data_IF_876577727025
#
_entry.id   IF_876577727025
#
_cell.length_a   1.000
_cell.length_b   1.000
_cell.length_c   1.000
_cell.angle_alpha   90.00
_cell.angle_beta   90.00
_cell.angle_gamma   90.00
#
_symmetry.space_group_name_H-M   'P 1'
#
loop_
_entity.id
_entity.type
_entity.pdbx_description
1 polymer ?
#
# COMPACT_ATOMS: atom_id res chain seq x y z
N UNK A 1 17.93 -1.33 -18.62
CA UNK A 1 16.64 -0.12 -18.54
C UNK A 1 17.33 0.80 -17.65
N UNK A 2 17.29 1.96 -18.19
CA UNK A 2 18.53 2.92 -17.40
C UNK A 2 17.13 3.42 -16.61
N UNK A 3 17.42 3.35 -14.91
CA UNK A 3 16.88 4.07 -13.85
C UNK A 3 15.96 5.09 -13.93
N UNK A 4 16.14 6.06 -15.02
CA UNK A 4 15.64 7.28 -14.67
C UNK A 4 14.80 6.98 -16.20
N UNK A 5 14.13 6.28 -16.51
CA UNK A 5 12.94 5.86 -17.51
C UNK A 5 11.27 5.72 -16.85
N UNK A 6 12.17 4.46 -15.59
CA UNK A 6 10.83 4.16 -14.34
C UNK A 6 10.38 5.04 -13.85
N UNK A 7 11.08 5.90 -13.40
CA UNK A 7 10.56 7.12 -12.52
C UNK A 7 9.59 8.25 -13.08
N UNK A 8 9.95 8.39 -14.53
CA UNK A 8 9.04 9.03 -14.98
C UNK A 8 7.25 8.67 -15.31
N UNK A 9 7.73 7.12 -15.22
CA UNK A 9 6.02 6.95 -15.56
C UNK A 9 5.82 6.22 -13.83
N UNK A 10 6.31 6.22 -12.77
CA UNK A 10 5.67 6.17 -11.71
C UNK A 10 4.61 6.44 -11.45
N UNK A 11 4.65 7.78 -11.51
CA UNK A 11 3.54 9.11 -11.15
C UNK A 11 2.43 8.90 -11.94
N UNK A 12 2.29 8.49 -13.55
CA UNK A 12 0.92 8.23 -14.19
C UNK A 12 0.59 7.04 -13.79
N UNK A 13 1.62 5.89 -13.19
CA UNK A 13 1.08 4.64 -13.06
C UNK A 13 0.14 5.07 -11.68
N UNK A 14 0.81 5.56 -10.94
CA UNK A 14 0.01 5.74 -9.24
C UNK A 14 -1.14 6.41 -9.44
N UNK A 15 -1.25 7.63 -10.24
CA UNK A 15 -2.22 8.03 -10.51
C UNK A 15 -3.41 7.26 -11.30
N UNK A 16 -3.20 6.06 -11.94
CA UNK A 16 -3.94 5.08 -12.88
C UNK A 16 -4.42 4.34 -12.10
N UNK A 17 -3.70 3.87 -10.56
CA UNK A 17 -3.97 2.53 -9.16
C UNK A 17 -4.70 3.94 -8.32
N UNK A 18 -4.87 5.00 -8.43
CA UNK A 18 -5.97 5.70 -7.43
C UNK A 18 -6.92 5.70 -8.27
N UNK A 19 -6.61 6.05 -9.58
CA UNK A 19 -8.23 6.42 -10.45
C UNK A 19 -9.16 5.19 -10.65
N UNK A 20 -8.18 4.43 -10.95
CA UNK A 20 -9.21 2.54 -10.81
C UNK A 20 -9.98 2.18 -9.50
N UNK A 21 -9.05 2.22 -8.23
CA UNK A 21 -9.58 2.00 -7.07
C UNK A 21 -10.79 3.00 -6.36
N UNK A 22 -10.47 4.16 -6.94
CA UNK A 22 -11.69 4.84 -6.72
C UNK A 22 -12.90 5.14 -7.40
N UNK A 23 -13.42 4.66 -8.72
CA UNK A 23 -13.73 4.42 -9.58
C UNK A 23 -14.76 2.99 -9.64
N UNK A 24 -14.05 2.02 -9.40
CA UNK A 24 -14.34 0.60 -9.18
C UNK A 24 -14.40 0.08 -8.41
N UNK A 25 -13.03 0.30 -6.73
CA UNK A 25 -13.48 0.00 -5.37
C UNK A 25 -14.88 -0.28 -5.17
N UNK A 26 -15.66 1.11 -4.70
CA UNK A 26 -17.35 0.81 -4.81
C UNK A 26 -17.82 -0.26 -5.70
N UNK A 27 -17.38 -0.66 -6.20
CA UNK A 27 -18.32 -1.80 -7.24
C UNK A 27 -17.69 -3.07 -6.65
N UNK A 28 -16.68 -3.25 -6.27
CA UNK A 28 -15.96 -4.53 -6.11
C UNK A 28 -16.10 -4.82 -4.52
N UNK A 29 -16.38 -3.47 -3.63
CA UNK A 29 -16.88 -3.45 -2.38
C UNK A 29 -16.87 -4.78 -1.56
N UNK A 30 -16.55 -5.48 -0.91
CA UNK A 30 -17.12 -6.64 0.17
C UNK A 30 -16.91 -6.39 1.48
N UNK A 31 -18.07 -5.93 2.11
CA UNK A 31 -18.70 -5.54 3.23
C UNK A 31 -18.22 -4.23 3.90
N UNK A 32 -18.30 -3.32 2.20
CA UNK A 32 -18.09 -1.83 2.48
C UNK A 32 -16.17 -1.39 2.22
N UNK A 33 -15.79 -2.45 2.08
CA UNK A 33 -14.44 -2.49 2.20
C UNK A 33 -13.77 -2.51 0.79
N UNK A 34 -12.76 -1.90 0.13
CA UNK A 34 -12.63 -2.07 -1.41
C UNK A 34 -11.48 -2.09 -1.10
N UNK A 35 -10.29 -2.57 -2.14
CA UNK A 35 -8.98 -3.04 -2.09
C UNK A 35 -8.33 -1.70 -2.28
N UNK A 36 -7.01 -1.76 -1.49
CA UNK A 36 -6.14 -0.33 -1.64
C UNK A 36 -4.98 -0.73 -2.86
N UNK A 37 -5.31 -1.15 -4.23
CA UNK A 37 -4.49 -1.07 -5.31
C UNK A 37 -3.10 -0.03 -5.17
N UNK A 38 -2.93 1.16 -4.39
CA UNK A 38 -1.93 2.07 -4.37
C UNK A 38 -1.13 1.22 -3.37
N UNK A 39 -1.61 0.42 -2.17
CA UNK A 39 -0.83 0.04 -0.82
C UNK A 39 -0.45 -0.91 -1.57
N UNK A 40 -1.24 -2.17 -1.94
CA UNK A 40 -0.37 -3.33 -2.34
C UNK A 40 0.82 -3.56 -3.10
N UNK A 41 0.69 -2.29 -4.70
CA UNK A 41 1.55 -1.90 -5.16
C UNK A 41 2.96 -1.57 -4.51
N UNK A 42 2.66 -0.66 -3.65
CA UNK A 42 4.01 -0.14 -2.70
C UNK A 42 4.67 -1.06 -2.30
N UNK A 43 4.34 -1.90 -1.42
CA UNK A 43 4.17 -2.88 -0.54
C UNK A 43 5.21 -3.69 -1.73
N UNK A 44 4.75 -4.10 -2.52
CA UNK A 44 5.38 -4.83 -4.16
C UNK A 44 6.83 -3.89 -4.15
N UNK A 45 6.50 -2.82 -4.64
CA UNK A 45 7.43 -2.44 -5.07
C UNK A 45 8.84 -2.20 -4.41
N UNK A 46 8.35 -2.32 -2.59
CA UNK A 46 9.09 -1.78 -2.10
C UNK A 46 10.23 -3.26 -1.49
N UNK A 47 9.23 -4.30 -1.51
CA UNK A 47 9.60 -5.79 -1.36
C UNK A 47 10.75 -6.07 -2.82
N UNK A 48 11.18 -5.42 -4.23
CA UNK A 48 11.87 -5.31 -4.77
C UNK A 48 12.56 -4.76 -4.89
N UNK A 49 12.41 -3.42 -5.08
CA UNK A 49 13.55 -2.34 -5.24
C UNK A 49 14.18 -1.95 -4.20
N UNK A 50 13.34 -1.66 -2.86
CA UNK A 50 13.69 -1.51 -1.77
C UNK A 50 12.62 -0.31 -1.07
N UNK A 51 13.13 0.32 0.43
CA UNK A 51 12.55 1.30 1.20
C UNK A 51 12.50 2.37 0.53
N UNK A 52 13.75 2.94 -0.01
CA UNK A 52 14.34 4.37 0.01
C UNK A 52 13.85 4.97 -1.11
N UNK A 53 13.31 4.46 -2.37
CA UNK A 53 12.77 4.64 -3.49
C UNK A 53 10.83 4.39 -3.24
N UNK A 54 10.68 3.91 -2.48
CA UNK A 54 9.03 3.22 -1.90
C UNK A 54 8.55 4.38 -1.36
N UNK A 55 9.44 5.22 -0.55
CA UNK A 55 8.91 6.13 0.55
C UNK A 55 8.09 7.14 -0.60
N UNK A 56 9.15 7.85 -1.42
CA UNK A 56 9.05 8.94 -2.48
C UNK A 56 7.56 8.97 -2.86
N UNK A 57 7.73 7.26 -3.51
CA UNK A 57 6.32 7.31 -4.50
C UNK A 57 5.27 6.66 -3.61
N UNK A 58 5.39 6.38 -2.48
CA UNK A 58 4.36 6.28 -0.90
C UNK A 58 3.98 7.84 -0.58
N UNK A 59 5.03 8.81 -0.90
CA UNK A 59 4.32 10.09 -0.57
C UNK A 59 2.85 10.61 -1.65
N UNK A 60 3.89 10.39 -3.08
CA UNK A 60 3.14 11.11 -3.94
C UNK A 60 1.76 10.42 -4.27
N UNK A 61 1.50 8.80 -4.13
CA UNK A 61 0.64 7.77 -4.45
C UNK A 61 -0.48 8.24 -3.47
N UNK A 62 0.37 8.93 -2.09
CA UNK A 62 -1.12 9.28 -0.76
C UNK A 62 -1.52 10.47 -1.63
N UNK A 63 -0.99 10.96 -2.10
CA UNK A 63 -1.61 12.53 -2.71
C UNK A 63 -2.60 12.32 -4.04
N UNK A 64 -2.40 11.29 -4.57
CA UNK A 64 -3.53 10.91 -5.38
C UNK A 64 -4.25 10.14 -4.66
N UNK A 65 -4.10 9.54 -3.77
CA UNK A 65 -5.44 9.47 -2.92
C UNK A 65 -6.53 10.67 -2.44
N UNK A 66 -5.51 11.12 -1.84
CA UNK A 66 -6.42 11.89 -0.51
C UNK A 66 -7.20 12.86 -1.90
N UNK A 67 -6.88 13.27 -3.26
CA UNK A 67 -7.27 14.44 -4.06
C UNK A 67 -8.45 13.46 -4.98
N UNK A 68 -8.49 12.36 -4.74
CA UNK A 68 -9.43 11.78 -5.41
C UNK A 68 -10.57 11.45 -4.17
N UNK A 69 -10.13 10.97 -3.12
CA UNK A 69 -11.05 10.40 -2.26
C UNK A 69 -12.14 11.44 -1.49
N UNK A 70 -11.54 12.88 -1.67
CA UNK A 70 -11.54 13.69 -0.90
C UNK A 70 -11.53 13.80 0.22
N UNK A 71 -10.70 13.23 0.66
CA UNK A 71 -9.72 13.51 2.38
C UNK A 71 -9.06 14.18 2.75
N UNK A 72 -8.58 14.40 3.82
CA UNK A 72 -7.48 14.57 4.38
C UNK A 72 -6.11 14.95 3.41
N UNK A 73 -5.36 15.87 2.55
CA UNK A 73 -4.60 16.22 2.00
C UNK A 73 -3.55 15.76 2.97
N UNK A 74 -2.37 14.56 2.74
CA UNK A 74 -1.21 14.06 3.34
C UNK A 74 -1.57 12.79 4.42
N UNK A 75 -3.43 13.02 4.60
CA UNK A 75 -3.27 11.67 5.90
C UNK A 75 -2.85 10.27 4.83
N UNK A 76 -3.13 10.20 3.91
CA UNK A 76 -2.58 8.91 2.92
C UNK A 76 -1.54 8.67 2.76
N UNK A 77 -1.12 10.01 2.37
CA UNK A 77 0.37 9.91 2.09
C UNK A 77 1.26 9.64 3.50
N UNK A 78 1.08 10.03 4.84
CA UNK A 78 1.68 9.38 5.86
C UNK A 78 1.35 8.18 5.95
N UNK A 79 0.32 7.47 5.84
CA UNK A 79 0.19 6.18 5.91
C UNK A 79 0.87 5.14 5.46
N UNK A 80 0.73 5.72 4.15
CA UNK A 80 1.54 5.11 3.25
C UNK A 80 2.91 4.71 3.39
N UNK A 81 3.32 6.12 3.59
CA UNK A 81 5.29 5.56 3.98
C UNK A 81 5.43 5.12 5.28
N UNK A 82 4.80 5.32 6.22
CA UNK A 82 4.64 4.06 7.63
C UNK A 82 4.45 2.65 6.74
N UNK A 83 3.14 2.47 6.24
CA UNK A 83 3.30 1.24 5.46
C UNK A 83 4.58 0.24 4.98
N UNK A 84 5.02 1.32 3.98
CA UNK A 84 6.36 1.00 2.82
C UNK A 84 7.48 0.82 4.09
N UNK A 85 7.74 1.57 5.01
CA UNK A 85 8.62 1.66 5.94
C UNK A 85 8.63 0.31 6.49
N UNK A 86 7.40 -0.59 7.11
CA UNK A 86 7.37 -1.46 7.58
C UNK A 86 7.17 -2.14 6.75
N UNK A 87 6.79 -2.39 5.26
CA UNK A 87 7.46 -3.36 4.20
C UNK A 87 8.87 -3.27 3.98
N UNK A 88 9.71 -2.51 4.33
CA UNK A 88 11.01 -2.43 4.21
C UNK A 88 11.29 -3.97 4.95
N UNK A 89 10.86 -4.07 6.18
CA UNK A 89 11.20 -4.60 7.54
C UNK A 89 10.77 -6.59 6.97
N UNK A 90 10.30 -6.51 5.52
CA UNK A 90 9.51 -8.13 5.60
C UNK A 90 10.55 -8.57 4.19
N UNK A 91 11.06 -7.54 3.53
CA UNK A 91 12.42 -7.59 2.12
C UNK A 91 13.48 -8.37 2.38
N UNK A 92 13.92 -7.58 3.88
CA UNK A 92 15.34 -8.05 4.44
C UNK A 92 14.93 -9.15 5.38
N UNK A 93 14.06 -9.77 5.59
CA UNK A 93 14.01 -10.97 7.09
C UNK A 93 13.37 -12.35 6.46
N UNK A 94 12.71 -12.11 5.06
CA UNK A 94 11.91 -13.09 4.33
C UNK A 94 11.69 -13.70 3.18
N UNK A 95 12.00 -12.91 2.19
CA UNK A 95 11.41 -12.70 0.80
C UNK A 95 12.11 -14.38 0.31
N UNK A 96 13.05 -14.74 0.32
CA UNK A 96 13.75 -15.95 -0.47
C UNK A 96 13.37 -17.38 -0.74
N UNK A 97 12.42 -17.76 0.15
CA UNK A 97 11.73 -18.91 0.35
C UNK A 97 10.25 -19.12 0.64
N UNK A 98 9.22 -18.20 0.51
CA UNK A 98 8.26 -18.56 0.98
C UNK A 98 6.90 -17.40 0.55
N UNK A 99 5.75 -18.33 0.01
CA UNK A 99 4.85 -17.54 -0.75
C UNK A 99 3.97 -16.95 0.15
N UNK A 100 3.81 -17.30 1.37
CA UNK A 100 3.42 -16.39 2.95
C UNK A 100 3.42 -14.82 2.89
N UNK A 101 5.01 -14.77 3.08
CA UNK A 101 6.23 -13.41 3.24
C UNK A 101 5.27 -12.22 2.30
N UNK A 102 5.03 -11.99 1.29
CA UNK A 102 4.78 -11.09 0.86
C UNK A 102 3.02 -10.81 1.30
N UNK A 103 2.46 -11.88 1.77
CA UNK A 103 0.82 -11.37 2.08
C UNK A 103 0.93 -10.74 3.37
N UNK A 104 1.91 -12.14 4.42
CA UNK A 104 1.82 -11.06 5.59
C UNK A 104 2.36 -9.57 5.78
N UNK A 105 3.40 -9.17 4.75
CA UNK A 105 3.69 -7.67 4.73
C UNK A 105 2.55 -7.25 4.48
N UNK A 106 1.86 -7.60 3.19
CA UNK A 106 1.00 -6.50 2.97
C UNK A 106 -0.06 -6.38 4.31
N UNK A 107 -0.37 -7.75 4.85
CA UNK A 107 -1.02 -7.89 6.18
C UNK A 107 -0.55 -6.46 7.02
N UNK A 108 0.51 -6.54 7.12
CA UNK A 108 1.24 -5.46 8.37
C UNK A 108 0.86 -4.18 8.13
N UNK A 109 1.44 -4.21 6.49
CA UNK A 109 1.51 -2.71 6.29
C UNK A 109 0.33 -2.11 5.67
N UNK A 110 -0.80 -3.27 5.72
CA UNK A 110 -2.44 -2.42 6.06
C UNK A 110 -2.91 -2.15 7.45
N UNK A 111 -1.87 -2.97 8.57
CA UNK A 111 -2.69 -2.15 9.76
C UNK A 111 -1.92 -1.08 9.76
N UNK A 112 -0.54 -0.98 10.04
CA UNK A 112 0.47 0.31 9.58
C UNK A 112 -0.64 1.30 9.32
N UNK A 113 -1.12 1.09 7.67
CA UNK A 113 -1.64 2.22 7.08
C UNK A 113 -2.94 2.26 8.18
N UNK A 114 -3.72 1.76 8.39
CA UNK A 114 -4.87 1.77 8.39
C UNK A 114 -4.77 2.50 10.01
N UNK A 115 -4.37 2.30 11.13
CA UNK A 115 -3.38 2.72 12.20
C UNK A 115 -3.39 4.24 11.94
N UNK A 116 -2.39 4.65 10.68
CA UNK A 116 -1.75 5.56 11.06
C UNK A 116 -2.84 6.87 10.51
N UNK A 117 -3.40 6.24 9.23
CA UNK A 117 -4.90 6.84 9.10
C UNK A 117 -5.83 7.46 9.72
N UNK A 118 -6.33 6.41 10.68
CA UNK A 118 -7.36 6.62 11.70
C UNK A 118 -6.68 7.48 12.33
N UNK A 119 -5.09 7.26 12.85
CA UNK A 119 -5.13 8.63 13.85
C UNK A 119 -4.61 9.89 13.51
N UNK A 120 -4.30 9.71 12.08
CA UNK A 120 -4.39 11.06 11.29
C UNK A 120 -6.26 12.10 11.37
N UNK A 121 -7.15 11.25 11.14
CA UNK A 121 -8.19 11.56 11.04
C UNK A 121 -9.05 12.27 12.48
N UNK A 122 -8.55 11.22 13.61
CA UNK A 122 -8.73 11.53 15.28
C UNK A 122 -7.88 12.90 15.81
N UNK A 123 -7.26 13.16 14.88
CA UNK A 123 -6.12 14.37 15.24
C UNK A 123 -7.15 15.77 14.26
N UNK A 124 -7.36 15.60 13.05
CA UNK A 124 -7.99 16.65 12.45
C UNK A 124 -9.67 16.87 12.70
N UNK A 125 -10.71 15.68 12.78
CA UNK A 125 -12.06 15.36 13.16
C UNK A 125 -12.21 15.72 14.12
N UNK A 126 -11.21 15.38 15.29
CA UNK A 126 -11.82 14.94 16.92
C UNK A 126 -12.15 13.22 17.25
N UNK A 127 -13.24 13.47 17.41
CA UNK A 127 -14.05 11.90 17.84
C UNK A 127 -14.29 11.39 17.00
N UNK A 128 -13.64 9.90 16.72
CA UNK A 128 -14.04 9.30 15.55
C UNK A 128 -14.32 7.78 16.68
N UNK A 129 -15.16 6.92 15.76
CA UNK A 129 -15.23 5.42 16.68
C UNK A 129 -13.97 4.55 16.31
N UNK A 130 -13.64 4.63 17.12
CA UNK A 130 -12.14 3.75 16.67
C UNK A 130 -12.62 2.18 16.52
N UNK A 131 -13.50 1.60 17.45
CA UNK A 131 -13.42 0.48 18.06
C UNK A 131 -14.63 -0.36 17.01
N UNK A 132 -15.38 0.18 16.08
CA UNK A 132 -16.40 0.30 15.09
C UNK A 132 -15.53 0.23 13.69
N UNK A 133 -14.27 1.22 13.89
CA UNK A 133 -13.57 1.45 12.57
C UNK A 133 -12.84 -0.06 12.59
N UNK A 134 -12.17 -0.56 13.73
CA UNK A 134 -11.32 -1.50 13.73
C UNK A 134 -12.14 -2.85 13.27
N UNK A 135 -13.15 -3.16 13.62
CA UNK A 135 -14.00 -3.75 12.94
C UNK A 135 -14.88 -4.45 11.74
N UNK A 136 -15.25 -3.05 11.35
CA UNK A 136 -16.01 -2.63 10.00
C UNK A 136 -15.07 -2.38 8.71
N UNK A 137 -13.64 -1.96 9.04
CA UNK A 137 -13.20 -1.73 7.94
C UNK A 137 -11.40 -2.17 8.44
N UNK A 138 -11.24 -1.95 9.01
CA UNK A 138 -9.57 -2.61 9.37
C UNK A 138 -9.26 -4.05 9.03
N UNK A 139 -10.26 -4.85 9.59
CA UNK A 139 -10.40 -6.40 9.73
C UNK A 139 -10.17 -6.64 8.53
N UNK A 140 -11.54 -6.42 7.54
CA UNK A 140 -11.62 -7.06 6.30
C UNK A 140 -10.98 -6.02 5.72
N UNK A 141 -10.45 -5.04 5.47
CA UNK A 141 -9.07 -4.83 4.55
C UNK A 141 -7.95 -5.23 4.62
N UNK A 142 -7.25 -6.16 5.65
CA UNK A 142 -6.22 -6.67 5.64
C UNK A 142 -6.58 -8.20 5.35
N UNK A 143 -8.04 -8.80 5.57
CA UNK A 143 -8.08 -9.94 4.70
C UNK A 143 -8.06 -9.55 3.42
N UNK A 144 -8.70 -8.53 2.71
CA UNK A 144 -9.19 -8.63 1.65
C UNK A 144 -7.62 -8.14 0.58
N UNK A 145 -6.79 -7.40 1.74
CA UNK A 145 -5.76 -7.24 0.76
C UNK A 145 -4.70 -8.29 0.71
N UNK A 146 -4.53 -8.67 1.91
CA UNK A 146 -3.68 -10.15 2.02
C UNK A 146 -4.10 -10.89 1.05
N UNK A 147 -5.32 -11.34 0.94
CA UNK A 147 -5.56 -11.98 0.10
C UNK A 147 -5.67 -12.17 -1.53
N UNK A 148 -5.78 -10.53 -2.18
CA UNK A 148 -4.99 -10.10 -3.31
C UNK A 148 -3.65 -10.41 -3.44
N UNK A 149 -2.78 -10.15 -2.61
CA UNK A 149 -1.45 -9.93 -2.25
C UNK A 149 -0.82 -11.63 -2.70
N UNK A 150 -1.47 -12.65 -2.02
CA UNK A 150 -1.51 -14.27 -2.15
C UNK A 150 -1.39 -14.21 -3.77
N UNK A 151 -2.34 -13.49 -4.40
CA UNK A 151 -2.67 -13.75 -5.91
C UNK A 151 -1.48 -13.02 -6.54
N UNK A 152 -0.88 -11.97 -6.38
CA UNK A 152 -0.13 -11.31 -6.88
C UNK A 152 1.34 -11.75 -6.52
N UNK A 153 1.73 -12.55 -5.12
CA UNK A 153 2.52 -13.25 -5.15
C UNK A 153 3.81 -14.25 -6.43
N UNK A 154 2.91 -14.37 -6.96
CA UNK A 154 3.55 -15.55 -8.34
C UNK A 154 4.14 -14.84 -9.17
N UNK A 155 3.69 -13.26 -9.25
CA UNK A 155 4.32 -12.11 -10.23
C UNK A 155 5.25 -11.65 -9.46
N UNK A 156 5.26 -11.35 -8.32
CA UNK A 156 6.54 -10.83 -7.78
C UNK A 156 7.63 -11.65 -7.76
N UNK A 157 7.70 -13.10 -7.78
CA UNK A 157 8.70 -14.78 -7.25
C UNK A 157 9.26 -14.30 -8.84
N UNK A 158 8.56 -13.43 -9.93
CA UNK A 158 8.97 -13.92 -11.37
C UNK A 158 9.95 -12.43 -11.56
N UNK A 159 9.61 -11.41 -10.89
CA UNK A 159 10.75 -9.91 -11.26
C UNK A 159 12.16 -10.21 -11.24
N UNK A 160 12.79 -9.86 -12.18
CA UNK A 160 13.92 -10.13 -12.22
C UNK A 160 14.53 -9.73 -11.17
N UNK A 161 15.84 -10.43 -9.93
CA UNK A 161 16.25 -9.84 -8.75
C UNK A 161 16.64 -8.85 -9.43
N UNK A 162 17.06 -7.66 -8.00
CA UNK A 162 17.89 -6.32 -8.36
C UNK A 162 19.23 -7.46 -8.37
N UNK A 163 19.88 -6.43 -9.56
CA UNK A 163 21.64 -6.91 -9.71
C UNK A 163 21.92 -5.85 -7.98
N UNK A 164 22.24 -6.50 -7.14
CA UNK A 164 23.60 -5.61 -6.09
C UNK A 164 24.39 -5.09 -7.03
N UNK A 165 24.39 -3.46 -7.37
CA UNK A 165 25.63 -3.21 -7.90
C UNK A 165 26.74 -3.27 -6.82
N UNK A 166 27.30 -4.03 -6.84
CA UNK A 166 29.03 -3.80 -5.87
C UNK A 166 29.86 -2.70 -6.10
#
# INVERSE_FOLDING_TARGET
MSRSYTWVWMVPLLAGLALIQSVVGPRIALASVHPDLVLIFLVGWTLLYGVRESVVWAFVGGLWLDLLSGGAIGASSLALMAAVLVAGLGGTLFFRRNIFVPAFTVAASTFVYAGVHLTVLILLQGAFPVLPALERIVMPSLLYNSGLALLFTPLLNRAPEPQEVV
#
